data_IF_528369072846
#
_entry.id   IF_528369072846
#
_cell.length_a   1.000
_cell.length_b   1.000
_cell.length_c   1.000
_cell.angle_alpha   90.00
_cell.angle_beta   90.00
_cell.angle_gamma   90.00
#
_symmetry.space_group_name_H-M   'P 1'
#
loop_
_entity.id
_entity.type
_entity.pdbx_description
1 polymer ?
#
# COMPACT_ATOMS: atom_id res chain seq x y z
N UNK A 1 19.95 -31.43 -1.58
CA UNK A 1 20.57 -30.32 -3.09
C UNK A 1 19.69 -29.60 -3.59
N UNK A 2 19.63 -28.17 -3.40
CA UNK A 2 18.98 -27.21 -3.73
C UNK A 2 19.50 -27.01 -5.22
N UNK A 3 18.21 -27.54 -6.37
CA UNK A 3 17.99 -27.32 -7.80
C UNK A 3 18.80 -25.99 -7.50
N UNK A 4 19.62 -25.90 -8.77
CA UNK A 4 20.29 -24.42 -9.28
C UNK A 4 19.20 -23.53 -9.71
N UNK A 5 18.44 -24.08 -10.26
CA UNK A 5 17.64 -23.27 -11.33
C UNK A 5 16.24 -22.56 -10.04
N UNK A 6 16.08 -23.15 -8.99
CA UNK A 6 15.44 -22.40 -8.45
C UNK A 6 16.34 -21.56 -7.36
N UNK A 7 17.77 -21.70 -7.17
CA UNK A 7 18.31 -20.68 -6.19
C UNK A 7 18.58 -19.29 -7.01
N UNK A 8 18.73 -19.44 -8.64
CA UNK A 8 18.70 -18.14 -9.59
C UNK A 8 17.14 -17.98 -9.89
N UNK A 9 16.18 -18.65 -9.54
CA UNK A 9 14.51 -18.09 -9.39
C UNK A 9 14.52 -17.53 -7.90
N UNK A 10 14.88 -17.79 -7.25
CA UNK A 10 14.91 -17.10 -5.56
C UNK A 10 15.54 -15.75 -5.80
N UNK A 11 16.89 -15.73 -5.92
CA UNK A 11 17.66 -14.86 -6.18
C UNK A 11 16.58 -13.59 -7.56
N UNK A 12 16.08 -14.04 -8.75
CA UNK A 12 15.09 -12.82 -9.27
C UNK A 12 14.04 -12.32 -8.49
N UNK A 13 14.02 -13.13 -7.89
CA UNK A 13 12.30 -12.87 -7.14
C UNK A 13 12.89 -11.82 -5.42
N UNK A 14 13.81 -11.99 -5.21
CA UNK A 14 14.20 -11.58 -4.15
C UNK A 14 14.35 -9.82 -4.72
N UNK A 15 15.10 -9.80 -6.12
CA UNK A 15 15.75 -8.92 -6.55
C UNK A 15 14.70 -7.77 -7.29
N UNK A 16 13.41 -8.38 -7.68
CA UNK A 16 11.89 -8.10 -7.93
C UNK A 16 11.35 -7.67 -7.21
N UNK A 17 11.42 -7.99 -5.93
CA UNK A 17 10.38 -7.60 -4.80
C UNK A 17 11.11 -6.45 -4.21
N UNK A 18 12.20 -6.67 -3.71
CA UNK A 18 13.47 -5.17 -3.08
C UNK A 18 12.96 -4.02 -4.11
N UNK A 19 13.25 -4.52 -5.25
CA UNK A 19 13.43 -3.50 -6.38
C UNK A 19 11.82 -2.95 -6.36
N UNK A 20 10.99 -3.46 -6.52
CA UNK A 20 9.36 -2.83 -6.52
C UNK A 20 9.49 -1.79 -5.25
N UNK A 21 9.96 -2.23 -4.42
CA UNK A 21 9.12 -1.09 -3.22
C UNK A 21 7.41 -1.24 -2.63
N UNK A 22 6.76 -2.58 -3.56
CA UNK A 22 5.51 -2.48 -3.65
C UNK A 22 4.96 -4.23 -3.26
N UNK A 23 3.79 -4.18 -3.39
CA UNK A 23 3.27 -5.86 -3.83
C UNK A 23 3.37 -6.01 -4.98
N UNK A 24 3.72 -7.06 -5.45
CA UNK A 24 3.59 -7.52 -6.56
C UNK A 24 2.74 -8.80 -6.72
N UNK A 25 1.84 -8.55 -7.66
CA UNK A 25 0.95 -10.20 -8.51
C UNK A 25 1.57 -11.28 -9.08
N UNK A 26 0.86 -12.14 -9.07
CA UNK A 26 1.73 -13.60 -9.65
C UNK A 26 1.80 -13.30 -11.12
N UNK A 27 1.24 -12.83 -11.40
CA UNK A 27 1.35 -12.13 -13.46
C UNK A 27 2.67 -11.67 -13.07
N UNK A 28 3.11 -10.31 -12.52
CA UNK A 28 4.94 -10.24 -12.42
C UNK A 28 5.88 -11.35 -11.89
N UNK A 29 5.63 -11.95 -11.10
CA UNK A 29 6.00 -13.01 -10.26
C UNK A 29 6.73 -14.04 -11.26
N UNK A 30 5.64 -14.53 -12.17
CA UNK A 30 5.97 -15.33 -12.93
C UNK A 30 6.87 -15.09 -14.37
N UNK A 31 6.27 -13.84 -14.56
CA UNK A 31 7.24 -13.37 -15.54
C UNK A 31 8.71 -13.63 -15.37
N UNK A 32 9.11 -12.74 -13.82
CA UNK A 32 10.38 -12.93 -13.20
C UNK A 32 11.06 -14.19 -13.05
N UNK A 33 9.95 -15.02 -12.21
CA UNK A 33 10.63 -16.18 -12.43
C UNK A 33 10.74 -17.15 -13.66
N UNK A 34 10.34 -17.24 -14.94
CA UNK A 34 10.08 -17.54 -16.07
C UNK A 34 9.36 -19.00 -15.72
N UNK A 35 8.35 -18.81 -15.23
CA UNK A 35 7.41 -20.05 -14.81
C UNK A 35 6.42 -19.84 -14.91
N UNK A 36 5.15 -20.53 -15.33
CA UNK A 36 4.22 -20.63 -15.73
C UNK A 36 2.88 -20.65 -14.49
N UNK A 37 3.64 -21.83 -13.41
CA UNK A 37 2.87 -22.34 -12.25
C UNK A 37 2.39 -21.40 -10.99
N UNK A 38 1.87 -21.11 -10.63
CA UNK A 38 1.44 -20.40 -9.43
C UNK A 38 1.76 -21.12 -7.95
N UNK A 39 1.74 -22.35 -8.22
CA UNK A 39 2.08 -23.24 -7.20
C UNK A 39 3.75 -23.25 -7.15
N UNK A 40 4.18 -22.94 -7.76
CA UNK A 40 6.02 -22.93 -8.29
C UNK A 40 6.27 -21.90 -7.33
N UNK A 41 5.64 -20.72 -7.33
CA UNK A 41 5.97 -18.97 -7.28
C UNK A 41 5.29 -19.38 -6.04
N UNK A 42 4.25 -19.66 -5.34
CA UNK A 42 4.07 -19.56 -3.83
C UNK A 42 5.10 -20.48 -2.77
N UNK A 43 5.49 -21.46 -3.57
CA UNK A 43 6.59 -22.21 -2.79
C UNK A 43 7.99 -21.18 -3.04
N UNK A 44 8.32 -20.89 -3.58
CA UNK A 44 9.62 -19.80 -3.79
C UNK A 44 9.19 -18.69 -2.95
N UNK A 45 8.21 -18.11 -3.22
CA UNK A 45 8.03 -16.64 -2.41
C UNK A 45 8.33 -17.39 -0.45
N UNK A 46 7.08 -17.96 -0.74
CA UNK A 46 7.56 -19.18 0.82
C UNK A 46 8.68 -19.26 1.84
N UNK A 47 9.41 -19.95 0.63
CA UNK A 47 11.37 -20.28 0.67
C UNK A 47 11.98 -19.02 1.02
N UNK A 48 11.97 -18.03 0.32
CA UNK A 48 12.10 -16.69 0.20
C UNK A 48 12.07 -15.88 1.70
N UNK A 49 10.52 -16.53 2.46
CA UNK A 49 9.95 -15.80 3.65
C UNK A 49 10.86 -16.55 5.08
N UNK A 50 11.15 -18.04 4.56
CA UNK A 50 11.46 -18.74 5.40
C UNK A 50 13.15 -18.19 5.68
N UNK A 51 13.89 -18.49 4.48
CA UNK A 51 15.26 -17.89 4.80
C UNK A 51 15.50 -16.71 5.25
N UNK A 52 15.02 -15.42 4.94
CA UNK A 52 14.88 -13.98 5.89
C UNK A 52 14.65 -14.20 7.31
N UNK A 53 13.51 -14.98 8.03
CA UNK A 53 13.24 -15.39 8.98
C UNK A 53 14.50 -16.25 9.84
N UNK A 54 15.04 -16.90 9.24
CA UNK A 54 15.78 -17.96 9.63
C UNK A 54 17.30 -17.25 10.11
N UNK A 55 17.41 -16.68 9.23
CA UNK A 55 18.44 -15.47 9.30
C UNK A 55 18.77 -14.24 10.28
N UNK A 56 17.19 -14.27 10.74
CA UNK A 56 16.84 -12.97 11.54
C UNK A 56 17.17 -11.74 11.37
N UNK A 57 16.98 -11.60 9.61
CA UNK A 57 16.65 -10.81 9.05
C UNK A 57 16.11 -9.20 9.45
N UNK A 58 16.20 -8.11 9.44
CA UNK A 58 15.59 -6.45 9.88
C UNK A 58 14.34 -6.67 8.55
N UNK A 59 14.77 -7.16 7.67
CA UNK A 59 13.38 -7.69 6.41
C UNK A 59 12.78 -8.66 6.20
N UNK A 60 11.53 -8.64 5.95
CA UNK A 60 10.47 -10.19 5.86
C UNK A 60 10.07 -9.95 4.84
N UNK A 61 9.53 -11.57 4.06
CA UNK A 61 8.77 -11.44 2.51
C UNK A 61 7.28 -12.18 3.07
N UNK A 62 6.19 -11.19 2.76
CA UNK A 62 5.06 -12.10 2.84
C UNK A 62 4.23 -12.14 1.85
N UNK A 63 3.58 -12.98 1.73
CA UNK A 63 2.14 -13.46 1.14
C UNK A 63 1.08 -12.79 1.42
N UNK A 64 0.43 -11.38 0.29
CA UNK A 64 -0.50 -10.78 1.09
C UNK A 64 -2.20 -11.62 0.20
N UNK A 65 -3.35 -11.14 0.72
CA UNK A 65 -4.50 -11.40 -0.03
C UNK A 65 -4.57 -11.49 -1.22
N UNK A 66 -5.48 -12.22 -2.22
CA UNK A 66 -5.68 -12.01 -3.81
C UNK A 66 -3.99 -12.84 -4.66
N UNK A 67 -3.17 -13.52 -3.83
CA UNK A 67 -2.20 -13.86 -3.97
C UNK A 67 -0.97 -13.02 -4.90
N UNK A 68 -0.45 -11.62 -3.58
CA UNK A 68 0.45 -10.97 -3.79
C UNK A 68 1.79 -11.14 -3.21
N UNK A 69 2.99 -10.81 -3.35
CA UNK A 69 4.11 -11.03 -2.73
C UNK A 69 4.83 -9.51 -2.54
N UNK A 70 5.46 -9.44 -1.42
CA UNK A 70 6.12 -8.17 -0.95
C UNK A 70 7.17 -8.35 -0.03
N UNK A 71 8.22 -7.45 -0.42
CA UNK A 71 9.43 -7.50 0.70
C UNK A 71 9.19 -6.11 1.62
N UNK A 72 9.30 -6.17 2.47
CA UNK A 72 9.29 -4.85 3.84
C UNK A 72 9.92 -5.17 4.76
N UNK A 73 10.12 -4.02 5.51
CA UNK A 73 10.90 -3.92 6.48
C UNK A 73 10.17 -4.39 7.87
N UNK A 74 11.09 -4.81 8.63
CA UNK A 74 9.84 -5.66 9.79
C UNK A 74 9.54 -4.45 10.50
N UNK A 75 8.21 -4.44 10.80
CA UNK A 75 7.79 -3.32 12.20
C UNK A 75 8.45 -3.10 12.79
N UNK A 76 9.09 -3.92 13.57
CA UNK A 76 10.15 -3.71 15.02
C UNK A 76 11.41 -2.84 14.61
N UNK A 77 11.63 -2.51 13.33
CA UNK A 77 12.55 -2.03 13.13
C UNK A 77 12.54 -0.39 12.29
N UNK A 78 10.78 0.12 11.91
CA UNK A 78 10.47 1.18 11.38
C UNK A 78 11.31 2.25 12.17
N UNK A 79 10.68 2.22 13.72
CA UNK A 79 11.14 3.48 15.03
C UNK A 79 12.46 3.54 14.45
N UNK A 80 13.02 2.73 14.30
CA UNK A 80 14.68 2.83 14.48
C UNK A 80 15.49 3.23 12.96
N UNK A 81 15.02 3.26 12.25
CA UNK A 81 15.44 3.69 10.64
C UNK A 81 14.25 4.54 9.78
N UNK A 82 13.45 5.10 11.12
CA UNK A 82 12.50 6.40 10.42
C UNK A 82 13.00 7.28 9.76
N UNK A 83 14.41 7.70 10.33
CA UNK A 83 14.97 8.96 9.74
C UNK A 83 15.97 8.36 8.61
N UNK A 84 15.70 7.64 8.00
CA UNK A 84 16.38 7.27 6.96
C UNK A 84 15.00 6.75 5.66
N UNK A 85 14.10 6.95 6.08
CA UNK A 85 12.53 6.48 4.72
C UNK A 85 12.70 8.18 4.12
N UNK A 86 13.17 8.20 2.84
CA UNK A 86 13.75 9.97 2.63
C UNK A 86 12.64 10.47 1.90
N UNK A 87 11.18 9.43 1.79
CA UNK A 87 9.93 10.24 0.67
C UNK A 87 8.72 10.00 1.03
N UNK A 88 8.16 9.65 1.83
CA UNK A 88 6.26 9.70 1.76
C UNK A 88 6.26 9.40 0.21
N UNK A 89 5.45 8.72 -0.08
CA UNK A 89 5.11 8.13 -1.35
C UNK A 89 3.86 9.04 -1.82
N UNK A 90 3.06 10.15 -1.27
CA UNK A 90 2.28 10.94 -1.74
C UNK A 90 2.88 11.98 -0.71
N UNK A 91 3.38 13.13 -1.15
CA UNK A 91 3.22 14.23 -1.26
C UNK A 91 1.91 14.55 0.05
N UNK A 92 2.03 15.54 0.98
CA UNK A 92 0.52 15.86 1.58
C UNK A 92 -0.74 16.07 1.10
N UNK A 93 -0.71 17.24 -0.06
CA UNK A 93 -1.75 17.63 -1.43
C UNK A 93 -2.29 16.36 -1.97
N UNK A 94 -1.58 15.34 -2.37
CA UNK A 94 -2.10 14.06 -3.10
C UNK A 94 -2.67 13.11 -1.87
N UNK A 95 -1.92 13.07 -0.48
CA UNK A 95 -2.47 12.25 0.36
C UNK A 95 -4.18 12.90 0.60
N UNK A 96 -3.83 13.88 1.23
CA UNK A 96 -5.63 14.86 1.12
C UNK A 96 -6.69 14.04 0.47
N UNK A 97 -5.99 14.63 -0.92
CA UNK A 97 -6.96 14.05 -1.92
C UNK A 97 -7.32 12.69 -1.85
N UNK A 98 -6.58 11.42 -1.70
CA UNK A 98 -6.32 9.61 -1.80
C UNK A 98 -7.50 9.81 -0.46
N UNK A 99 -7.14 10.35 0.55
CA UNK A 99 -8.00 10.25 1.94
C UNK A 99 -9.20 10.52 1.89
N UNK A 100 -9.56 11.71 1.18
CA UNK A 100 -11.05 12.59 0.86
C UNK A 100 -11.53 10.84 0.11
N UNK A 101 -11.03 10.70 -0.88
CA UNK A 101 -11.67 9.52 -1.60
C UNK A 101 -11.69 8.44 -0.94
N UNK A 102 -10.82 7.63 0.06
CA UNK A 102 -11.02 6.48 0.43
C UNK A 102 -12.06 6.82 1.77
N UNK A 103 -12.15 7.63 2.34
CA UNK A 103 -13.29 8.39 3.01
C UNK A 103 -14.96 8.79 2.57
N UNK A 104 -14.99 8.96 1.07
CA UNK A 104 -16.25 9.16 0.41
C UNK A 104 -16.32 7.80 -0.83
N UNK A 105 -15.71 7.37 -0.56
CA UNK A 105 -15.87 6.05 -1.62
C UNK A 105 -17.16 5.15 -1.39
N UNK A 106 -17.55 5.17 -2.67
CA UNK A 106 -17.58 5.72 -3.73
C UNK A 106 -18.02 6.81 -4.31
N UNK A 107 -16.99 7.90 -4.95
CA UNK A 107 -17.49 9.20 -5.09
C UNK A 107 -17.22 9.72 -6.52
N UNK A 108 -17.87 10.88 -6.38
CA UNK A 108 -18.07 11.54 -8.00
C UNK A 108 -16.82 11.44 -8.48
N UNK A 109 -15.91 12.28 -9.39
CA UNK A 109 -14.96 12.72 -9.57
C UNK A 109 -14.90 14.26 -9.75
N UNK A 110 -16.41 14.59 -10.17
CA UNK A 110 -16.58 16.16 -10.11
C UNK A 110 -17.06 16.74 -8.52
N UNK A 111 -17.54 15.60 -7.71
CA UNK A 111 -17.10 15.99 -5.67
C UNK A 111 -16.05 15.95 -5.29
N UNK A 112 -14.76 15.38 -6.19
CA UNK A 112 -13.39 15.17 -5.13
C UNK A 112 -12.98 16.85 -5.62
N UNK A 113 -13.13 17.19 -7.32
CA UNK A 113 -12.65 18.39 -7.52
C UNK A 113 -13.17 19.59 -7.22
N UNK A 114 -14.61 19.65 -6.44
CA UNK A 114 -15.18 20.37 -5.87
C UNK A 114 -14.34 21.19 -4.72
N UNK A 115 -14.14 19.88 -4.22
CA UNK A 115 -14.07 19.90 -2.78
C UNK A 115 -11.99 20.19 -2.25
N UNK A 116 -11.43 19.54 -3.42
CA UNK A 116 -9.80 19.62 -3.57
C UNK A 116 -9.19 20.34 -4.19
N UNK A 117 -10.04 21.38 -5.30
CA UNK A 117 -10.15 21.83 -6.23
C UNK A 117 -9.08 21.52 -7.45
N UNK A 118 -8.49 22.56 -8.44
CA UNK A 118 -8.03 22.16 -9.51
C UNK A 118 -6.54 20.97 -10.29
N UNK A 119 -6.34 21.24 -8.99
CA UNK A 119 -4.50 20.18 -8.92
C UNK A 119 -5.03 18.79 -8.67
N UNK A 120 -6.35 18.45 -8.54
CA UNK A 120 -6.99 17.01 -8.12
C UNK A 120 -6.53 15.99 -9.75
N UNK A 121 -6.93 16.86 -10.48
CA UNK A 121 -6.53 15.93 -12.00
C UNK A 121 -4.98 14.84 -11.80
N UNK A 122 -4.12 15.78 -11.69
CA UNK A 122 -2.67 15.13 -11.89
C UNK A 122 -2.62 14.42 -10.31
N UNK A 123 -3.37 14.91 -9.16
CA UNK A 123 -3.21 13.69 -7.75
C UNK A 123 -3.73 12.42 -8.45
N UNK A 124 -4.87 12.77 -9.08
CA UNK A 124 -5.82 11.40 -9.43
C UNK A 124 -5.53 10.28 -10.68
N UNK A 125 -4.10 11.04 -11.82
CA UNK A 125 -3.38 9.91 -12.13
C UNK A 125 -2.16 9.42 -11.81
N UNK A 126 -1.39 10.25 -10.76
CA UNK A 126 -0.54 9.79 -9.91
C UNK A 126 -1.33 8.37 -9.14
N UNK A 127 -2.02 8.41 -8.39
CA UNK A 127 -2.91 7.36 -7.96
C UNK A 127 -3.31 6.32 -8.56
N UNK A 128 -3.76 6.42 -9.70
CA UNK A 128 -4.35 5.26 -10.63
C UNK A 128 -3.24 4.62 -11.09
N UNK A 129 -1.97 5.26 -11.75
CA UNK A 129 -0.67 5.17 -11.99
C UNK A 129 0.20 4.01 -11.05
N UNK A 130 -0.53 4.17 -9.80
CA UNK A 130 -0.12 3.83 -8.39
C UNK A 130 -0.47 2.93 -7.80
N UNK A 131 -1.70 2.41 -8.59
CA UNK A 131 -2.77 1.31 -8.59
C UNK A 131 -3.70 1.84 -7.12
N UNK A 132 -3.71 2.86 -6.88
CA UNK A 132 -4.01 2.87 -5.54
C UNK A 132 -5.84 3.29 -5.32
N UNK A 133 -6.08 3.35 -6.77
CA UNK A 133 -7.18 4.18 -6.59
C UNK A 133 -7.84 3.23 -8.16
N UNK A 134 -9.20 3.48 -8.03
CA UNK A 134 -9.72 2.75 -9.71
C UNK A 134 -10.84 3.62 -9.99
N UNK A 135 -11.25 4.19 -11.28
CA UNK A 135 -11.89 5.31 -12.10
C UNK A 135 -13.01 4.48 -12.86
N UNK A 136 -13.81 4.23 -12.65
CA UNK A 136 -15.37 3.85 -13.38
C UNK A 136 -16.23 4.70 -14.42
N UNK A 137 -16.39 4.89 -15.47
CA UNK A 137 -16.84 5.62 -16.12
C UNK A 137 -18.17 5.28 -16.14
N UNK A 138 -19.08 6.20 -15.93
CA UNK A 138 -20.37 6.26 -16.07
C UNK A 138 -21.38 6.51 -17.42
N UNK A 139 -20.90 7.91 -17.19
CA UNK A 139 -21.62 8.46 -19.04
C UNK A 139 -21.05 9.45 -19.13
N UNK A 140 -20.55 10.01 -20.63
CA UNK A 140 -19.49 10.55 -21.09
C UNK A 140 -18.42 11.40 -20.71
N UNK A 141 -18.41 12.59 -19.35
CA UNK A 141 -17.29 13.37 -18.46
C UNK A 141 -17.04 12.69 -17.88
N UNK A 142 -17.94 11.73 -16.97
CA UNK A 142 -18.33 11.77 -15.35
C UNK A 142 -17.34 10.27 -15.28
N UNK A 143 -16.97 10.22 -14.28
CA UNK A 143 -16.33 9.00 -13.85
C UNK A 143 -16.76 8.94 -12.03
N UNK A 144 -17.12 7.63 -11.19
CA UNK A 144 -16.73 7.28 -10.17
C UNK A 144 -15.38 6.92 -9.53
N UNK A 145 -14.82 7.13 -8.47
CA UNK A 145 -13.37 7.09 -8.21
C UNK A 145 -13.58 6.01 -6.74
N UNK A 146 -12.80 5.07 -6.76
CA UNK A 146 -12.90 3.72 -5.59
C UNK A 146 -11.30 3.68 -5.24
N UNK A 147 -10.70 3.46 -3.68
CA UNK A 147 -9.81 2.79 -3.32
C UNK A 147 -9.84 1.25 -4.20
N UNK A 148 -8.63 1.11 -4.29
CA UNK A 148 -8.24 -0.43 -4.58
C UNK A 148 -7.75 -1.24 -3.47
N UNK A 149 -8.01 -2.67 -3.70
CA UNK A 149 -7.34 -3.52 -2.93
C UNK A 149 -5.71 -3.31 -2.60
N UNK A 150 -4.87 -3.22 -3.43
CA UNK A 150 -3.70 -2.33 -3.40
C UNK A 150 -3.27 -1.54 -1.94
N UNK A 151 -4.61 -0.21 -2.34
CA UNK A 151 -4.53 0.69 -1.51
C UNK A 151 -4.54 0.47 -0.05
N UNK A 152 -5.40 -0.48 0.46
CA UNK A 152 -5.66 -1.46 1.39
C UNK A 152 -4.48 -2.16 1.93
N UNK A 153 -3.71 -2.78 1.21
CA UNK A 153 -2.54 -3.99 1.10
C UNK A 153 -1.49 -3.17 1.69
N UNK A 154 -1.70 -1.75 0.92
CA UNK A 154 -0.14 -0.70 0.73
C UNK A 154 -0.59 0.03 2.30
N UNK A 155 -1.27 0.78 2.94
CA UNK A 155 -1.53 1.30 4.20
C UNK A 155 -1.85 0.30 5.39
N UNK A 156 -1.54 -1.04 5.05
CA UNK A 156 -1.92 -1.97 6.32
C UNK A 156 -3.23 -1.90 6.59
N UNK A 157 -4.36 -1.32 5.47
CA UNK A 157 -5.70 -1.49 6.41
C UNK A 157 -6.43 -2.87 5.93
N UNK A 158 -7.88 -2.62 6.54
CA UNK A 158 -8.80 -3.61 6.31
C UNK A 158 -8.98 -3.85 4.79
N UNK A 159 -9.50 -5.14 3.85
CA UNK A 159 -10.34 -4.76 2.74
C UNK A 159 -11.57 -4.37 2.63
N UNK A 160 -12.57 -4.50 3.87
CA UNK A 160 -13.28 -3.53 4.78
C UNK A 160 -13.09 -1.97 4.10
N UNK A 161 -14.23 -1.58 3.07
CA UNK A 161 -13.97 0.31 3.33
C UNK A 161 -14.52 0.88 4.52
N UNK A 162 -15.57 0.21 4.94
CA UNK A 162 -15.74 0.84 6.58
C UNK A 162 -14.71 0.49 7.40
N UNK A 163 -14.00 -0.45 7.56
CA UNK A 163 -12.73 -0.35 8.53
C UNK A 163 -11.96 0.44 8.27
N UNK A 164 -11.40 0.84 6.85
CA UNK A 164 -10.35 1.34 6.39
C UNK A 164 -11.13 3.16 6.84
N UNK A 165 -12.32 3.36 6.42
CA UNK A 165 -12.47 5.05 7.09
C UNK A 165 -12.02 4.92 8.44
N UNK A 166 -12.49 4.10 9.36
CA UNK A 166 -12.46 4.36 10.85
C UNK A 166 -10.86 4.49 11.10
N UNK A 167 -9.87 3.28 10.25
CA UNK A 167 -8.37 3.49 10.91
C UNK A 167 -7.71 5.33 9.80
N UNK A 168 -8.26 5.28 9.01
CA UNK A 168 -7.97 6.98 8.10
C UNK A 168 -8.45 8.06 9.15
N UNK A 169 -9.92 7.95 9.83
CA UNK A 169 -9.67 9.23 11.06
C UNK A 169 -8.87 8.97 11.99
N UNK A 170 -8.30 7.58 12.49
CA UNK A 170 -7.00 7.65 13.74
C UNK A 170 -6.53 8.18 12.87
N UNK A 171 -5.29 7.80 11.87
CA UNK A 171 -4.55 8.41 11.48
C UNK A 171 -4.43 9.77 10.96
N UNK A 172 -5.44 10.58 10.71
CA UNK A 172 -6.11 12.25 10.29
C UNK A 172 -5.96 12.77 11.73
N UNK A 173 -6.83 12.30 13.02
CA UNK A 173 -6.52 12.46 14.35
C UNK A 173 -5.17 12.61 15.03
N UNK A 174 -4.19 11.24 14.88
CA UNK A 174 -2.45 11.92 15.28
C UNK A 174 -2.26 12.94 14.23
N UNK A 175 -2.62 13.17 13.16
CA UNK A 175 -1.79 13.69 12.09
C UNK A 175 -1.52 15.15 12.65
N UNK A 176 -2.62 15.89 13.72
CA UNK A 176 -2.98 17.57 13.86
C UNK A 176 -3.42 17.95 13.06
N UNK A 177 -3.82 17.24 12.17
CA UNK A 177 -4.93 17.86 10.88
C UNK A 177 -6.25 18.17 11.51
N UNK A 178 -5.96 19.71 12.40
CA UNK A 178 -6.79 20.14 12.45
C UNK A 178 -7.63 20.81 11.69
N UNK A 179 -7.84 20.53 10.52
CA UNK A 179 -9.06 21.66 9.66
C UNK A 179 -8.94 20.29 8.31
N UNK A 180 -10.18 19.98 7.54
CA UNK A 180 -10.32 19.67 6.31
C UNK A 180 -10.23 20.99 5.13
N UNK A 181 -10.32 21.93 6.10
CA UNK A 181 -10.57 23.25 5.92
C UNK A 181 -9.32 24.23 4.59
N UNK A 182 -9.39 24.77 3.80
CA UNK A 182 -8.15 25.50 3.15
C UNK A 182 -6.78 26.03 3.57
N UNK A 183 -6.16 25.87 3.52
CA UNK A 183 -5.12 27.05 3.94
C UNK A 183 -3.81 26.68 4.94
N UNK A 184 -2.54 26.43 3.84
CA UNK A 184 -1.16 27.16 4.83
C UNK A 184 -1.07 26.23 5.75
N UNK A 185 -0.39 25.25 6.19
CA UNK A 185 0.79 24.53 6.91
C UNK A 185 1.62 23.59 6.57
N UNK A 186 2.85 24.28 5.78
CA UNK A 186 3.74 24.00 5.64
C UNK A 186 4.58 23.17 7.02
N UNK A 187 5.09 22.23 6.91
CA UNK A 187 5.80 21.29 7.93
C UNK A 187 5.46 19.98 8.86
N UNK A 188 4.38 20.06 8.90
CA UNK A 188 3.81 19.45 10.12
C UNK A 188 3.49 18.19 9.51
N UNK A 189 2.64 18.21 8.65
CA UNK A 189 2.07 17.12 7.82
C UNK A 189 3.01 15.67 7.34
N UNK A 190 4.18 16.19 7.10
CA UNK A 190 5.25 14.85 6.71
C UNK A 190 5.72 14.10 8.11
N UNK A 191 5.69 14.27 8.98
CA UNK A 191 5.65 13.88 9.95
C UNK A 191 4.62 12.93 10.38
N UNK A 192 3.24 13.22 10.05
CA UNK A 192 2.69 12.48 10.60
C UNK A 192 1.62 11.56 9.73
N UNK A 193 1.67 11.52 8.33
CA UNK A 193 1.88 10.81 7.61
C UNK A 193 2.97 10.05 7.48
N UNK A 194 4.36 9.93 8.04
CA UNK A 194 4.87 9.07 8.68
C UNK A 194 4.89 8.40 10.04
N UNK A 195 3.84 9.23 10.61
CA UNK A 195 2.79 8.12 11.68
C UNK A 195 2.26 7.18 11.59
N UNK A 196 1.01 7.58 10.59
CA UNK A 196 -0.10 6.87 9.89
C UNK A 196 0.77 5.67 9.31
N UNK A 197 2.16 5.66 8.80
CA UNK A 197 2.63 4.64 8.14
C UNK A 197 3.67 3.64 9.27
N UNK A 198 3.55 4.36 10.45
CA UNK A 198 4.23 3.35 11.49
C UNK A 198 3.30 2.91 12.51
N UNK A 199 2.52 2.36 11.69
CA UNK A 199 1.83 1.36 12.81
C UNK A 199 0.23 1.78 13.81
N UNK A 200 -0.97 1.14 13.71
CA UNK A 200 -1.43 1.17 14.48
C UNK A 200 -1.72 -0.42 14.28
N UNK A 201 -1.99 -1.27 15.48
CA UNK A 201 -2.41 -2.61 15.51
C UNK A 201 -4.05 -2.66 15.60
N UNK A 202 -4.20 -3.19 14.12
CA UNK A 202 -5.86 -3.33 13.53
C UNK A 202 -6.14 -4.44 13.33
N UNK A 203 -5.37 -6.08 13.16
CA UNK A 203 -5.45 -6.71 13.08
C UNK A 203 -4.91 -7.58 14.01
N UNK A 204 -6.08 -7.21 14.84
CA UNK A 204 -6.63 -8.57 16.13
C UNK A 204 -6.79 -9.77 15.05
N UNK A 205 -6.03 -10.87 15.22
CA UNK A 205 -6.55 -11.64 14.62
C UNK A 205 -7.45 -13.04 15.79
N UNK A 206 -8.87 -11.84 15.31
CA UNK A 206 -9.89 -12.55 16.13
C UNK A 206 -11.13 -12.92 15.00
N UNK A 207 -10.97 -14.09 13.99
CA UNK A 207 -12.12 -14.80 13.07
C UNK A 207 -12.13 -15.90 13.72
N UNK A 208 -12.56 -16.07 15.06
CA UNK A 208 -12.94 -16.69 15.82
C UNK A 208 -14.44 -16.82 16.04
N UNK A 209 -15.73 -16.88 15.15
CA UNK A 209 -16.77 -17.42 15.80
C UNK A 209 -17.70 -17.65 14.53
N UNK A 210 -18.61 -18.56 14.66
CA UNK A 210 -19.32 -19.83 15.24
C UNK A 210 -18.89 -20.83 13.88
#
# INVERSE_FOLDING_TARGET
MSDPRNMQRLAMLEAALYSAGRPLDMGSLKLVARTKSDKVILRLVRELSIRYEARRSALEVKILPGNRAVMRLKQSYDMTVKRFTTRPLLTIGPLKTLSYIAYHQPVMQSQVIEDRGNHVYAHLRLMEEMGLIMRERLNGRSSIIETTAYFSDYFGFGHDPQKSKIQLRQIFSQMQIHKLDNGDEKDTASEVLEMAFAGGPLADSGDRLP
#
